data_IF_689701462711
#
_entry.id   IF_689701462711
#
_cell.length_a   1.000
_cell.length_b   1.000
_cell.length_c   1.000
_cell.angle_alpha   90.00
_cell.angle_beta   90.00
_cell.angle_gamma   90.00
#
_symmetry.space_group_name_H-M   'P 1'
#
loop_
_entity.id
_entity.type
_entity.pdbx_description
1 polymer ?
#
# COMPACT_ATOMS: atom_id res chain seq x y z
N UNK A 1 -11.12 -3.27 -16.30
CA UNK A 1 -11.45 -3.57 -14.72
C UNK A 1 -10.27 -5.15 -14.84
N UNK A 2 -9.63 -5.54 -13.65
CA UNK A 2 -9.06 -6.61 -13.30
C UNK A 2 -9.12 -6.75 -12.31
N UNK A 3 -8.81 -8.74 -12.14
CA UNK A 3 -9.31 -9.15 -10.63
C UNK A 3 -7.70 -8.23 -9.47
N UNK A 4 -7.45 -7.87 -10.23
CA UNK A 4 -5.91 -7.27 -9.62
C UNK A 4 -6.31 -6.20 -8.81
N UNK A 5 -6.96 -5.73 -9.73
CA UNK A 5 -7.42 -3.84 -9.34
C UNK A 5 -8.68 -4.36 -8.85
N UNK A 6 -9.93 -4.74 -8.87
CA UNK A 6 -10.78 -5.15 -8.05
C UNK A 6 -10.20 -4.99 -6.22
N UNK A 7 -9.96 -6.85 -6.16
CA UNK A 7 -8.72 -7.33 -5.42
C UNK A 7 -8.30 -6.10 -4.22
N UNK A 8 -7.27 -5.31 -5.24
CA UNK A 8 -6.81 -4.43 -4.34
C UNK A 8 -7.75 -3.29 -3.64
N UNK A 9 -8.53 -2.53 -4.69
CA UNK A 9 -9.26 -1.42 -4.12
C UNK A 9 -10.22 -1.74 -2.92
N UNK A 10 -10.80 -3.10 -2.94
CA UNK A 10 -11.82 -3.88 -2.13
C UNK A 10 -11.00 -3.72 -0.50
N UNK A 11 -9.90 -4.74 -0.93
CA UNK A 11 -9.35 -5.44 0.54
C UNK A 11 -8.33 -3.87 1.23
N UNK A 12 -7.77 -3.08 0.73
CA UNK A 12 -6.63 -2.20 0.69
C UNK A 12 -7.56 -1.27 1.88
N UNK A 13 -8.78 -0.60 1.76
CA UNK A 13 -9.39 0.36 2.20
C UNK A 13 -10.14 -0.49 3.75
N UNK A 14 -10.50 -1.79 3.24
CA UNK A 14 -11.05 -2.51 4.51
C UNK A 14 -10.00 -3.28 5.85
N UNK A 15 -9.06 -3.60 5.13
CA UNK A 15 -7.95 -3.82 5.70
C UNK A 15 -7.35 -2.51 6.84
N UNK A 16 -7.18 -1.25 6.22
CA UNK A 16 -6.61 0.28 6.46
C UNK A 16 -7.93 0.14 7.57
N UNK A 17 -9.16 0.23 7.41
CA UNK A 17 -9.49 0.12 8.42
C UNK A 17 -10.07 -0.87 9.73
N UNK A 18 -9.74 -1.58 9.37
CA UNK A 18 -9.62 -2.67 10.75
C UNK A 18 -8.02 -2.60 11.50
N UNK A 19 -7.16 -2.25 10.85
CA UNK A 19 -5.44 -1.45 11.16
C UNK A 19 -5.97 -0.19 12.25
N UNK A 20 -6.54 0.43 11.59
CA UNK A 20 -6.81 2.15 12.47
C UNK A 20 -7.82 1.95 13.86
N UNK A 21 -8.50 0.87 13.44
CA UNK A 21 -9.62 0.53 14.08
C UNK A 21 -8.86 -0.09 16.00
N UNK A 22 -7.89 -1.52 15.56
CA UNK A 22 -7.41 -1.74 16.39
C UNK A 22 -5.79 -0.81 17.25
N UNK A 23 -4.91 -0.71 16.23
CA UNK A 23 -4.42 0.82 16.80
C UNK A 23 -3.93 1.74 15.96
N UNK A 24 -4.29 2.92 16.27
CA UNK A 24 -4.51 4.12 15.17
C UNK A 24 -3.05 4.85 14.98
N UNK A 25 -2.41 4.19 16.01
CA UNK A 25 -0.62 4.85 16.16
C UNK A 25 0.13 4.00 15.95
N UNK A 26 0.11 3.02 14.95
CA UNK A 26 1.08 1.96 14.52
C UNK A 26 1.66 2.59 13.52
N UNK A 27 3.03 2.66 13.64
CA UNK A 27 4.22 3.46 12.65
C UNK A 27 3.76 2.57 11.17
N UNK A 28 3.43 1.93 10.79
CA UNK A 28 3.56 1.09 9.76
C UNK A 28 2.25 1.64 9.14
N UNK A 29 1.19 1.98 9.38
CA UNK A 29 0.16 2.65 8.56
C UNK A 29 0.46 4.11 8.26
N UNK A 30 1.27 4.98 8.83
CA UNK A 30 2.00 6.20 8.71
C UNK A 30 2.68 5.34 7.50
N UNK A 31 3.35 5.12 7.51
CA UNK A 31 4.58 4.78 6.48
C UNK A 31 4.38 4.35 5.34
N UNK A 32 3.07 3.09 5.27
CA UNK A 32 2.37 2.95 4.34
C UNK A 32 1.60 3.92 3.37
N UNK A 33 0.82 5.00 3.89
CA UNK A 33 -0.28 5.99 3.59
C UNK A 33 0.72 6.58 3.20
N UNK A 34 2.12 7.26 3.51
CA UNK A 34 2.56 8.20 2.86
C UNK A 34 3.88 7.77 1.87
N UNK A 35 4.35 6.78 1.55
CA UNK A 35 4.94 5.87 0.18
C UNK A 35 3.96 6.13 -0.41
N UNK A 36 2.31 5.57 -0.35
CA UNK A 36 1.98 5.04 -1.04
C UNK A 36 0.94 6.44 -2.19
N UNK A 37 0.68 7.42 -0.91
CA UNK A 37 0.61 8.54 -1.40
C UNK A 37 1.23 9.19 -2.49
N UNK A 38 2.64 9.55 -1.86
CA UNK A 38 4.11 10.14 -2.97
C UNK A 38 3.92 8.99 -4.00
N UNK A 39 3.39 7.51 -4.65
CA UNK A 39 3.89 6.90 -5.74
C UNK A 39 2.41 6.84 -6.16
N UNK A 40 1.12 7.40 -5.60
CA UNK A 40 0.33 7.58 -6.26
C UNK A 40 0.27 8.76 -6.97
N UNK A 41 0.71 10.03 -6.78
CA UNK A 41 0.96 11.42 -7.07
C UNK A 41 1.26 10.95 -8.15
N UNK A 42 2.32 10.21 -8.64
CA UNK A 42 3.39 10.07 -10.07
C UNK A 42 2.32 9.25 -10.62
N UNK A 43 1.81 8.39 -10.09
CA UNK A 43 1.34 7.18 -11.04
C UNK A 43 -0.02 8.24 -11.46
N UNK A 44 -0.61 8.88 -10.86
CA UNK A 44 -1.68 10.01 -11.57
C UNK A 44 -1.47 11.12 -12.40
N UNK A 45 -0.59 11.26 -12.16
CA UNK A 45 0.49 12.77 -12.85
C UNK A 45 0.94 11.90 -14.44
N UNK A 46 1.08 10.49 -14.22
CA UNK A 46 1.38 9.38 -15.68
C UNK A 46 -0.01 9.48 -16.25
N UNK A 47 -0.68 9.02 -15.62
CA UNK A 47 -2.31 9.04 -16.59
C UNK A 47 -3.13 10.13 -17.01
N UNK A 48 -2.87 11.32 -16.24
CA UNK A 48 -2.98 12.40 -16.59
C UNK A 48 -2.47 13.22 -17.83
N UNK A 49 -1.38 12.58 -17.89
CA UNK A 49 -0.49 12.65 -19.25
C UNK A 49 -0.79 12.42 -19.98
N UNK A 50 -0.79 10.86 -19.97
CA UNK A 50 -1.47 10.08 -20.97
C UNK A 50 -2.82 9.93 -21.46
N UNK A 51 -3.74 11.06 -21.15
CA UNK A 51 -4.76 11.68 -21.19
C UNK A 51 -5.06 12.30 -22.42
N UNK A 52 -3.80 13.26 -22.05
CA UNK A 52 -3.81 14.04 -23.19
C UNK A 52 -3.56 13.52 -25.27
N UNK A 53 -3.66 12.36 -24.97
CA UNK A 53 -3.82 11.78 -26.05
C UNK A 53 -2.55 11.35 -26.92
N UNK A 54 -3.11 10.80 -28.08
CA UNK A 54 -1.54 9.93 -28.88
C UNK A 54 -0.40 10.58 -29.08
N UNK A 55 -0.40 11.69 -29.11
CA UNK A 55 0.55 12.87 -29.22
C UNK A 55 1.43 13.26 -28.03
N UNK A 56 0.78 12.59 -26.85
CA UNK A 56 2.20 12.97 -25.98
C UNK A 56 2.01 11.41 -25.21
N UNK A 57 1.08 10.38 -25.58
CA UNK A 57 1.59 9.03 -24.99
C UNK A 57 2.58 8.37 -25.98
N UNK A 58 3.63 8.66 -27.04
CA UNK A 58 4.60 8.57 -27.73
C UNK A 58 5.84 8.90 -26.39
N UNK A 59 5.87 10.06 -26.03
CA UNK A 59 6.81 10.37 -24.82
C UNK A 59 7.17 9.39 -23.54
N UNK A 60 5.68 8.90 -23.00
CA UNK A 60 5.48 8.07 -22.08
C UNK A 60 6.30 6.81 -22.16
N UNK A 61 7.17 6.94 -22.28
CA UNK A 61 8.31 5.62 -22.45
C UNK A 61 8.60 5.23 -21.02
N UNK A 62 8.65 5.95 -20.21
CA UNK A 62 9.11 5.81 -18.46
C UNK A 62 7.89 4.37 -17.59
N UNK A 63 6.80 3.85 -18.26
CA UNK A 63 5.88 3.67 -17.75
C UNK A 63 6.38 2.12 -16.75
N UNK A 64 7.22 1.95 -17.06
CA UNK A 64 8.02 0.38 -16.42
C UNK A 64 8.53 0.75 -15.33
N UNK A 65 9.37 2.17 -15.04
CA UNK A 65 9.88 2.53 -13.93
C UNK A 65 8.59 2.95 -12.65
N UNK A 66 7.50 3.10 -13.04
CA UNK A 66 6.67 3.51 -12.15
C UNK A 66 6.38 2.38 -11.57
N UNK A 67 5.75 1.11 -11.97
CA UNK A 67 5.48 -0.20 -11.80
C UNK A 67 6.76 -0.78 -11.07
N UNK A 68 7.99 -0.49 -11.69
CA UNK A 68 9.51 -0.80 -10.60
C UNK A 68 9.05 -0.06 -9.01
N UNK A 69 8.79 1.28 -9.12
CA UNK A 69 8.42 1.86 -8.03
C UNK A 69 7.49 1.29 -7.13
N UNK A 70 6.48 1.16 -7.95
CA UNK A 70 5.30 0.15 -6.94
C UNK A 70 5.81 -1.23 -6.33
N UNK A 71 6.23 -2.16 -7.34
CA UNK A 71 7.26 -2.77 -6.40
C UNK A 71 7.86 -2.81 -5.07
N UNK A 72 8.71 -1.73 -5.54
CA UNK A 72 9.97 -1.34 -4.78
C UNK A 72 9.00 -1.01 -3.10
N UNK A 73 8.38 0.00 -3.32
CA UNK A 73 7.60 0.37 -2.42
C UNK A 73 6.66 -0.70 -1.27
N UNK A 74 5.95 -2.16 -2.27
CA UNK A 74 5.77 -2.82 -1.28
C UNK A 74 7.02 -3.94 -0.24
N UNK A 75 8.12 -3.93 -1.27
CA UNK A 75 9.67 -4.56 -0.42
C UNK A 75 9.68 -3.08 0.61
N UNK A 76 10.11 -2.45 0.51
CA UNK A 76 10.69 -1.37 1.64
C UNK A 76 8.82 -1.82 3.03
N UNK A 77 7.91 -2.24 2.15
CA UNK A 77 6.64 -1.94 3.79
C UNK A 77 7.08 -3.19 3.91
N UNK A 78 7.10 -4.94 3.20
CA UNK A 78 7.32 -5.99 3.64
C UNK A 78 8.79 -6.08 4.60
N UNK A 79 9.65 -5.26 4.38
CA UNK A 79 10.79 -5.24 4.96
C UNK A 79 10.70 -4.72 6.74
N UNK A 80 9.80 -3.27 6.50
CA UNK A 80 9.74 -2.41 7.44
C UNK A 80 8.73 -3.49 8.56
N UNK A 81 8.07 -3.92 7.86
CA UNK A 81 6.89 -5.09 9.28
C UNK A 81 7.37 -6.04 9.65
N UNK A 82 8.41 -6.93 8.75
CA UNK A 82 9.10 -7.76 9.05
C UNK A 82 10.28 -7.62 9.65
N UNK A 83 10.92 -6.58 10.00
CA UNK A 83 12.10 -5.87 10.87
C UNK A 83 11.17 -4.89 12.12
N UNK A 84 9.91 -5.17 12.48
CA UNK A 84 9.31 -4.35 13.26
C UNK A 84 8.76 -4.88 14.10
N UNK A 85 7.93 -6.21 13.47
CA UNK A 85 6.95 -7.04 14.58
C UNK A 85 7.76 -7.77 15.91
N UNK A 86 9.08 -7.95 15.63
CA UNK A 86 9.55 -8.50 16.78
C UNK A 86 9.95 -7.45 18.22
N UNK A 87 9.95 -6.26 17.55
CA UNK A 87 10.16 -5.21 18.75
C UNK A 87 8.88 -4.56 19.23
N UNK A 88 7.21 -5.03 18.49
CA UNK A 88 5.98 -4.59 18.90
C UNK A 88 5.70 -5.72 20.13
N UNK A 89 6.78 -6.04 21.05
CA UNK A 89 6.44 -6.76 22.18
C UNK A 89 5.12 -6.31 23.06
N UNK A 90 4.98 -4.82 22.80
CA UNK A 90 3.86 -4.25 23.64
C UNK A 90 2.50 -3.48 22.90
N UNK A 91 2.38 -4.03 21.72
CA UNK A 91 1.09 -3.49 21.15
C UNK A 91 0.21 -5.21 21.05
N UNK A 92 -1.13 -5.14 21.37
CA UNK A 92 -1.83 -6.48 21.25
C UNK A 92 -1.99 -6.83 20.26
N UNK A 93 -0.91 -8.30 20.02
CA UNK A 93 -0.99 -8.24 18.51
C UNK A 93 -2.54 -9.01 18.08
N UNK A 94 -1.94 -9.03 16.86
CA UNK A 94 -3.45 -9.14 15.46
C UNK A 94 -3.68 -10.69 16.12
N UNK A 95 -3.36 -11.39 16.62
CA UNK A 95 -3.22 -12.76 17.10
C UNK A 95 -4.20 -13.19 18.03
N UNK A 96 -4.85 -11.97 18.61
CA UNK A 96 -6.00 -12.43 19.08
C UNK A 96 -7.04 -12.66 18.42
N UNK A 97 -7.32 -11.95 17.45
CA UNK A 97 -8.24 -12.70 16.66
C UNK A 97 -8.41 -13.64 15.72
N UNK A 98 -7.32 -14.68 15.96
CA UNK A 98 -7.16 -16.12 15.19
C UNK A 98 -7.53 -17.15 16.27
N UNK A 99 -6.97 -16.11 17.57
CA UNK A 99 -7.32 -17.30 18.73
C UNK A 99 -8.08 -16.78 20.11
N UNK A 100 -8.89 -16.00 19.56
CA UNK A 100 -9.61 -15.62 20.59
C UNK A 100 -11.22 -15.68 20.56
N UNK A 101 -11.27 -17.07 19.99
CA UNK A 101 -12.37 -17.82 19.90
C UNK A 101 -13.05 -19.14 20.87
N UNK A 102 -11.56 -19.69 21.36
CA UNK A 102 -11.77 -20.11 22.84
C UNK A 102 -10.45 -19.68 23.51
N UNK A 103 -11.06 -19.70 24.72
CA UNK A 103 -10.04 -19.51 26.13
C UNK A 103 -9.46 -17.73 26.73
#
# INVERSE_FOLDING_TARGET
ITVLHLYHHFSVPVLGWIVVKVEPLVPAILLFCTLNTTVHVIMYSYYALAAFGPTVQKYLWWKRYITQIQLIQFIILLVYCSLTLPFYRGYRPVYLWLGGIYT
#
